data_IF_681900340461
#
_entry.id   IF_681900340461
#
_cell.length_a   1.000
_cell.length_b   1.000
_cell.length_c   1.000
_cell.angle_alpha   90.00
_cell.angle_beta   90.00
_cell.angle_gamma   90.00
#
_symmetry.space_group_name_H-M   'P 1'
#
loop_
_entity.id
_entity.type
_entity.pdbx_description
1 polymer ?
#
# COMPACT_ATOMS: atom_id res chain seq x y z
N UNK A 1 18.63 -10.04 -8.75
CA UNK A 1 17.69 -9.84 -8.24
C UNK A 1 18.04 -7.91 -8.10
N UNK A 2 16.92 -7.53 -8.74
CA UNK A 2 17.45 -5.97 -7.91
C UNK A 2 16.86 -5.07 -7.45
N UNK A 3 15.38 -5.36 -6.04
CA UNK A 3 14.55 -4.92 -5.36
C UNK A 3 13.77 -6.01 -4.67
N UNK A 4 13.24 -5.98 -3.85
CA UNK A 4 12.72 -6.67 -2.69
C UNK A 4 11.72 -5.73 -1.98
N UNK A 5 10.71 -5.75 -1.94
CA UNK A 5 9.46 -4.92 -0.86
C UNK A 5 8.74 -5.77 -0.17
N UNK A 6 7.77 -5.25 0.76
CA UNK A 6 6.70 -5.68 1.37
C UNK A 6 5.74 -5.66 0.28
N UNK A 7 4.88 -6.70 0.71
CA UNK A 7 3.77 -6.38 -0.16
C UNK A 7 2.20 -6.10 0.64
N UNK A 8 2.19 -6.07 1.92
CA UNK A 8 1.17 -5.84 2.42
C UNK A 8 1.30 -3.66 2.76
N UNK A 9 0.62 -3.34 2.84
CA UNK A 9 0.63 -2.25 3.15
C UNK A 9 0.55 -1.73 4.76
N UNK A 10 0.22 -2.66 5.70
CA UNK A 10 0.37 -2.20 6.94
C UNK A 10 1.64 -1.78 7.67
N UNK A 11 1.68 -1.23 8.59
CA UNK A 11 3.11 -1.05 9.35
C UNK A 11 3.32 -2.28 10.73
N UNK A 12 4.38 -3.18 10.22
CA UNK A 12 4.40 -4.11 11.53
C UNK A 12 6.10 -4.17 12.14
N UNK A 13 5.92 -3.41 13.16
CA UNK A 13 7.03 -3.00 14.01
C UNK A 13 8.00 -4.53 14.27
N UNK A 14 7.84 -5.55 14.35
CA UNK A 14 8.69 -6.83 14.14
C UNK A 14 9.54 -7.18 13.25
N UNK A 15 8.81 -6.63 11.82
CA UNK A 15 9.95 -6.75 10.49
C UNK A 15 11.06 -6.42 10.48
N UNK A 16 11.13 -4.94 10.90
CA UNK A 16 12.31 -4.15 11.58
C UNK A 16 13.59 -4.85 12.06
N UNK A 17 13.33 -5.46 13.12
CA UNK A 17 13.95 -6.89 13.75
C UNK A 17 14.57 -7.79 12.59
N UNK A 18 13.85 -8.20 12.37
CA UNK A 18 14.05 -9.31 11.33
C UNK A 18 14.53 -9.16 9.66
N UNK A 19 14.48 -7.89 9.42
CA UNK A 19 14.78 -7.22 7.82
C UNK A 19 15.90 -7.70 7.25
N UNK A 20 17.37 -7.82 7.94
CA UNK A 20 18.32 -8.78 7.49
C UNK A 20 18.11 -10.22 7.30
N UNK A 21 17.88 -10.85 8.05
CA UNK A 21 16.98 -12.19 8.07
C UNK A 21 16.40 -12.76 6.69
N UNK A 22 15.51 -11.94 6.74
CA UNK A 22 14.48 -11.92 5.41
C UNK A 22 14.85 -11.99 4.07
N UNK A 23 16.23 -10.47 4.29
CA UNK A 23 17.01 -10.46 2.99
C UNK A 23 17.40 -11.17 2.31
N UNK A 24 18.23 -12.09 3.65
CA UNK A 24 19.23 -12.95 3.51
C UNK A 24 18.28 -14.85 2.33
N UNK A 25 17.30 -14.71 3.92
CA UNK A 25 16.54 -16.07 2.94
C UNK A 25 15.99 -15.74 1.89
N UNK A 26 15.37 -14.82 1.38
CA UNK A 26 15.02 -14.20 0.01
C UNK A 26 15.88 -14.48 -1.52
N UNK A 27 16.82 -13.65 -1.34
CA UNK A 27 18.06 -13.65 -1.74
C UNK A 27 18.55 -15.50 -1.97
N UNK A 28 19.06 -15.98 -1.21
CA UNK A 28 18.97 -17.97 -1.07
C UNK A 28 18.24 -18.43 -1.46
N UNK A 29 17.01 -17.99 -1.00
CA UNK A 29 15.37 -18.80 -2.13
C UNK A 29 15.67 -18.57 -3.81
N UNK A 30 15.75 -17.21 -4.06
CA UNK A 30 15.91 -17.11 -5.19
C UNK A 30 16.94 -17.85 -6.23
N UNK A 31 17.90 -17.49 -5.57
CA UNK A 31 19.12 -18.31 -6.61
C UNK A 31 19.64 -19.66 -6.20
N UNK A 32 18.69 -20.30 -5.07
CA UNK A 32 19.10 -22.04 -5.16
C UNK A 32 17.07 -22.43 -6.06
N UNK A 33 16.25 -21.90 -6.05
CA UNK A 33 15.21 -22.17 -6.42
C UNK A 33 14.48 -21.71 -7.69
N UNK A 34 14.77 -20.28 -7.71
CA UNK A 34 14.17 -19.62 -8.92
C UNK A 34 15.56 -19.15 -10.00
N UNK A 35 16.22 -18.78 -9.77
CA UNK A 35 17.12 -18.17 -10.77
C UNK A 35 17.53 -19.46 -11.58
N UNK A 36 17.53 -19.24 -13.03
CA UNK A 36 18.26 -19.90 -14.04
C UNK A 36 17.28 -21.39 -14.31
N UNK A 37 15.57 -21.20 -13.79
CA UNK A 37 14.82 -22.21 -13.81
C UNK A 37 14.04 -21.81 -14.95
N UNK A 38 14.12 -20.90 -15.64
CA UNK A 38 13.18 -20.67 -17.02
C UNK A 38 14.26 -20.08 -17.89
N UNK A 39 13.49 -19.79 -19.15
CA UNK A 39 13.87 -19.38 -20.23
C UNK A 39 14.55 -17.53 -20.13
N UNK A 40 13.04 -17.28 -19.38
CA UNK A 40 13.23 -15.49 -19.33
C UNK A 40 13.83 -15.36 -18.27
N UNK A 41 14.78 -14.19 -18.13
CA UNK A 41 15.92 -13.52 -16.94
C UNK A 41 14.99 -12.77 -16.23
N UNK A 42 13.92 -12.03 -16.90
CA UNK A 42 13.43 -10.43 -16.19
C UNK A 42 11.90 -11.35 -15.97
N UNK A 43 11.64 -11.32 -14.41
CA UNK A 43 10.40 -11.16 -13.76
C UNK A 43 10.55 -10.50 -12.45
N UNK A 44 8.87 -10.38 -11.85
CA UNK A 44 8.73 -10.17 -10.64
C UNK A 44 8.22 -11.35 -10.30
N UNK A 45 8.51 -12.11 -8.82
CA UNK A 45 7.62 -12.88 -8.05
C UNK A 45 7.44 -12.64 -6.46
N UNK A 46 6.44 -13.29 -6.03
CA UNK A 46 5.69 -13.03 -4.94
C UNK A 46 6.06 -14.65 -4.02
N UNK A 47 6.49 -13.42 -2.39
CA UNK A 47 7.03 -15.29 -1.89
C UNK A 47 6.32 -14.90 -0.76
N UNK A 48 6.15 -16.10 0.32
CA UNK A 48 5.71 -15.77 1.27
C UNK A 48 6.79 -16.45 2.23
N UNK A 49 6.78 -15.65 3.10
CA UNK A 49 8.11 -16.28 4.78
C UNK A 49 7.13 -17.05 5.75
N UNK A 50 7.28 -17.86 6.18
CA UNK A 50 7.00 -18.52 7.24
C UNK A 50 6.80 -17.55 8.50
N UNK A 51 5.79 -17.64 9.32
CA UNK A 51 5.91 -16.61 10.63
C UNK A 51 6.90 -16.99 11.20
N UNK A 52 8.26 -18.34 11.41
CA UNK A 52 9.28 -18.71 12.22
C UNK A 52 10.32 -19.08 11.40
N UNK A 53 10.12 -18.25 9.92
CA UNK A 53 11.37 -17.96 8.79
C UNK A 53 12.02 -19.23 8.62
N UNK A 54 11.08 -20.33 9.05
CA UNK A 54 12.18 -21.55 8.71
C UNK A 54 12.03 -22.14 6.57
N UNK A 55 10.53 -21.12 6.38
CA UNK A 55 10.11 -21.44 4.86
C UNK A 55 10.19 -20.31 3.72
N UNK A 56 10.39 -19.75 2.96
CA UNK A 56 10.25 -19.38 1.82
C UNK A 56 9.07 -20.01 0.88
N UNK A 57 8.23 -19.65 0.42
CA UNK A 57 7.07 -20.00 -0.40
C UNK A 57 7.31 -18.84 -1.55
N UNK A 58 7.40 -19.60 -2.62
CA UNK A 58 6.71 -19.44 -3.96
C UNK A 58 4.92 -19.08 -4.27
N UNK A 59 4.55 -17.78 -4.13
CA UNK A 59 3.26 -17.71 -4.29
C UNK A 59 3.28 -17.51 -5.91
N UNK A 60 3.40 -16.52 -6.82
CA UNK A 60 2.85 -16.24 -8.09
C UNK A 60 4.33 -15.61 -8.95
N UNK A 61 4.36 -15.61 -10.62
CA UNK A 61 5.33 -14.97 -11.30
C UNK A 61 4.33 -14.09 -11.82
N UNK A 62 4.82 -13.08 -12.18
CA UNK A 62 4.58 -11.57 -12.57
C UNK A 62 5.18 -11.35 -13.88
N UNK A 63 5.28 -10.84 -15.42
CA UNK A 63 5.86 -10.13 -16.03
C UNK A 63 6.59 -9.23 -15.39
N UNK A 64 7.83 -9.04 -15.97
CA UNK A 64 8.54 -7.66 -15.94
C UNK A 64 8.06 -6.40 -16.26
N UNK A 65 7.91 -5.77 -15.90
CA UNK A 65 7.75 -4.01 -16.41
C UNK A 65 6.22 -3.54 -15.84
N UNK A 66 5.76 -2.12 -16.44
CA UNK A 66 4.98 -1.32 -15.66
C UNK A 66 3.48 -1.66 -15.70
N UNK A 67 3.81 -2.91 -16.10
CA UNK A 67 2.28 -3.62 -15.93
C UNK A 67 1.69 -4.48 -14.32
N UNK A 68 2.88 -4.77 -14.03
CA UNK A 68 2.93 -5.08 -13.00
C UNK A 68 3.44 -4.16 -11.66
N UNK A 69 2.44 -4.33 -10.41
CA UNK A 69 2.66 -3.24 -9.16
C UNK A 69 4.13 -3.25 -8.87
N UNK A 70 4.90 -2.07 -8.70
CA UNK A 70 6.19 -2.17 -8.02
C UNK A 70 6.03 -1.80 -6.83
N UNK A 71 5.24 -1.46 -6.21
CA UNK A 71 4.70 -1.33 -4.67
C UNK A 71 5.33 -0.47 -4.29
N UNK A 72 6.26 -0.50 -3.32
CA UNK A 72 7.84 0.49 -2.70
C UNK A 72 8.63 1.01 -3.56
N UNK A 73 8.33 0.54 -4.71
CA UNK A 73 9.21 1.18 -6.02
C UNK A 73 8.31 1.71 -7.61
N UNK A 74 9.39 2.47 -7.28
CA UNK A 74 9.04 3.17 -9.28
C UNK A 74 9.77 1.63 -10.06
N UNK A 75 8.92 1.95 -11.18
CA UNK A 75 9.81 1.10 -12.19
C UNK A 75 10.81 1.83 -12.86
N UNK A 76 11.05 2.75 -12.91
CA UNK A 76 12.20 3.81 -13.17
C UNK A 76 13.40 3.69 -12.64
N UNK A 77 13.11 3.17 -11.07
CA UNK A 77 14.28 2.73 -10.19
C UNK A 77 14.62 1.66 -10.28
N UNK A 78 13.40 0.72 -10.47
CA UNK A 78 14.22 -0.82 -10.84
C UNK A 78 14.92 -0.64 -11.72
N UNK A 79 14.56 0.06 -13.20
CA UNK A 79 15.00 -0.24 -14.51
C UNK A 79 17.06 -0.14 -14.34
N UNK A 80 17.04 1.12 -13.36
CA UNK A 80 18.07 2.25 -13.49
C UNK A 80 18.82 1.77 -12.37
N UNK A 81 18.36 0.87 -11.26
CA UNK A 81 19.19 0.06 -10.18
C UNK A 81 20.13 -0.47 -10.50
N UNK A 82 21.40 -0.32 -10.07
CA UNK A 82 22.93 -0.75 -9.81
C UNK A 82 23.18 -1.25 -9.01
N UNK A 83 24.18 -1.88 -8.49
CA UNK A 83 24.71 -2.92 -7.42
C UNK A 83 23.53 -3.34 -6.64
N UNK A 84 23.92 -4.47 -5.39
CA UNK A 84 23.07 -5.30 -4.89
C UNK A 84 21.62 -5.08 -4.79
N UNK A 85 20.68 -6.18 -4.41
CA UNK A 85 19.39 -5.46 -3.99
C UNK A 85 18.71 -5.03 -3.12
N UNK A 86 18.19 -4.06 -3.24
CA UNK A 86 17.79 -3.10 -1.79
C UNK A 86 16.82 -3.95 -1.79
N UNK A 87 15.66 -3.85 -0.47
CA UNK A 87 15.12 -4.12 0.71
C UNK A 87 14.47 -3.36 1.05
N UNK A 88 12.85 -3.17 0.88
CA UNK A 88 12.13 -1.96 1.68
C UNK A 88 11.14 -2.70 2.60
N UNK A 89 11.06 -2.01 3.56
CA UNK A 89 10.10 -1.79 4.28
C UNK A 89 8.83 -1.19 5.01
N UNK A 90 7.84 -0.59 5.45
CA UNK A 90 7.29 -0.09 5.80
C UNK A 90 7.57 -0.26 7.77
N UNK A 91 8.19 1.29 7.14
CA UNK A 91 8.93 1.38 8.86
C UNK A 91 8.32 1.58 10.27
N UNK A 92 7.16 2.46 9.70
CA UNK A 92 6.20 3.78 10.42
C UNK A 92 4.82 3.25 10.64
N UNK A 93 4.05 3.72 11.54
CA UNK A 93 2.45 3.72 11.12
C UNK A 93 2.31 5.04 9.65
N UNK A 94 3.33 6.46 10.22
CA UNK A 94 2.51 7.29 9.48
C UNK A 94 3.14 7.17 7.97
N UNK A 95 4.33 6.29 7.71
CA UNK A 95 4.52 5.95 6.44
C UNK A 95 3.29 4.95 5.56
N UNK A 96 2.89 4.17 6.57
CA UNK A 96 1.85 2.75 6.10
C UNK A 96 0.78 3.91 5.81
N UNK A 97 0.37 4.77 6.25
CA UNK A 97 -0.96 5.68 6.19
C UNK A 97 -0.89 6.73 5.08
N UNK A 98 0.43 6.77 4.93
CA UNK A 98 0.78 7.50 3.69
C UNK A 98 1.53 6.96 2.31
N UNK A 99 1.52 5.81 2.35
CA UNK A 99 2.23 4.87 1.79
C UNK A 99 1.27 5.35 0.13
N UNK A 100 1.91 5.42 -1.16
CA UNK A 100 1.80 5.07 -2.10
C UNK A 100 0.97 4.44 -2.56
N UNK A 101 1.50 2.95 -2.13
CA UNK A 101 1.12 1.41 -2.55
C UNK A 101 -0.66 1.33 -1.93
N UNK A 102 -1.29 2.37 -1.72
CA UNK A 102 -2.69 2.00 -1.11
C UNK A 102 -3.59 2.67 -2.67
N UNK A 103 -3.82 1.51 -3.81
CA UNK A 103 -4.40 1.76 -4.63
C UNK A 103 -6.15 1.51 -4.34
N UNK A 104 -6.54 2.68 -5.00
CA UNK A 104 -8.15 2.72 -4.19
C UNK A 104 -8.10 3.12 -3.37
N UNK A 105 -7.80 4.11 -2.68
CA UNK A 105 -7.92 4.45 -1.20
C UNK A 105 -9.27 5.52 -1.31
N UNK A 106 -9.32 6.30 -2.53
CA UNK A 106 -10.58 7.31 -2.85
C UNK A 106 -11.92 6.47 -2.49
N UNK A 107 -11.62 4.66 -3.43
CA UNK A 107 -12.91 4.10 -2.90
C UNK A 107 -13.39 3.79 -1.37
N UNK A 108 -12.60 4.42 -0.55
CA UNK A 108 -13.03 3.91 1.30
C UNK A 108 -14.01 5.20 1.61
N UNK A 109 -13.74 6.12 0.63
CA UNK A 109 -14.49 7.81 1.10
C UNK A 109 -15.83 7.42 0.28
N UNK A 110 -17.15 8.15 1.27
CA UNK A 110 -18.41 8.54 0.27
C UNK A 110 -18.12 9.50 -1.30
N UNK A 111 -18.63 9.47 -1.74
CA UNK A 111 -18.89 10.03 -3.06
C UNK A 111 -18.81 11.72 -3.08
N UNK A 112 -19.49 11.54 -2.42
CA UNK A 112 -19.59 13.15 -1.68
C UNK A 112 -18.23 14.14 -1.39
N UNK A 113 -17.24 13.50 -0.75
CA UNK A 113 -16.21 13.54 -0.21
C UNK A 113 -15.42 13.39 -1.59
N UNK A 114 -15.26 13.07 -2.59
CA UNK A 114 -14.52 12.74 -3.86
C UNK A 114 -14.97 14.12 -4.42
N UNK A 115 -16.28 14.10 -4.69
CA UNK A 115 -17.13 15.12 -5.37
C UNK A 115 -16.56 16.81 -5.38
N UNK A 116 -16.33 17.10 -3.75
CA UNK A 116 -15.85 18.17 -3.23
C UNK A 116 -14.58 18.06 -3.60
N UNK A 117 -13.67 17.31 -3.83
CA UNK A 117 -11.84 17.66 -3.55
C UNK A 117 -11.86 18.11 -5.23
N UNK A 118 -12.93 17.54 -5.84
CA UNK A 118 -12.36 18.01 -7.52
C UNK A 118 -12.09 19.79 -8.09
N UNK A 119 -10.84 19.85 -8.40
CA UNK A 119 -10.55 21.28 -8.52
C UNK A 119 -10.12 22.17 -7.47
N UNK A 120 -10.31 21.88 -6.29
CA UNK A 120 -9.80 22.90 -5.29
C UNK A 120 -8.54 22.49 -4.43
N UNK A 121 -7.77 23.65 -3.95
CA UNK A 121 -6.88 23.23 -2.74
C UNK A 121 -7.11 22.97 -1.57
N UNK A 122 -6.66 22.17 -0.88
CA UNK A 122 -6.64 21.33 0.71
C UNK A 122 -7.21 22.44 1.71
N UNK A 123 -6.98 23.45 1.58
CA UNK A 123 -7.73 24.17 2.57
C UNK A 123 -9.25 24.92 1.67
N UNK A 124 -9.36 25.13 0.78
CA UNK A 124 -10.75 25.83 -0.02
C UNK A 124 -11.35 23.92 0.63
N UNK A 125 -11.01 23.21 0.33
CA UNK A 125 -11.50 21.76 0.58
C UNK A 125 -12.07 21.58 1.92
N UNK A 126 -11.30 21.92 2.91
CA UNK A 126 -11.42 21.27 4.45
C UNK A 126 -12.73 22.84 4.72
N UNK A 127 -12.26 23.59 4.12
CA UNK A 127 -13.65 24.81 4.86
C UNK A 127 -15.58 24.28 4.23
N UNK A 128 -15.01 24.05 2.84
CA UNK A 128 -16.17 23.97 2.56
C UNK A 128 -16.71 22.47 2.82
N UNK A 129 -15.63 20.69 3.47
CA UNK A 129 -16.28 19.91 4.32
C UNK A 129 -16.47 20.43 5.65
N UNK A 130 -15.96 21.70 6.33
CA UNK A 130 -16.73 21.70 7.76
C UNK A 130 -17.74 22.51 7.81
N UNK A 131 -17.99 23.24 6.57
CA UNK A 131 -19.65 23.81 6.10
C UNK A 131 -20.50 22.94 5.91
N UNK A 132 -20.39 21.82 5.00
CA UNK A 132 -21.55 20.91 5.00
C UNK A 132 -21.68 20.18 6.26
N UNK A 133 -20.84 19.87 6.82
CA UNK A 133 -20.99 18.84 8.13
C UNK A 133 -21.69 19.33 9.34
N UNK A 134 -21.47 21.05 9.40
CA UNK A 134 -22.26 22.19 9.97
C UNK A 134 -23.77 22.03 9.66
N UNK A 135 -24.15 21.91 8.79
CA UNK A 135 -25.55 22.35 8.10
C UNK A 135 -26.11 20.57 7.93
N UNK A 136 -25.07 19.55 7.56
CA UNK A 136 -25.79 18.46 8.29
C UNK A 136 -26.41 17.83 9.42
N UNK A 137 -25.43 18.66 10.59
CA UNK A 137 -25.70 18.45 11.94
C UNK A 137 -27.21 18.81 12.38
N UNK A 138 -26.81 20.57 11.86
CA UNK A 138 -28.37 21.28 12.31
C UNK A 138 -29.27 20.81 11.40
N UNK A 139 -29.44 19.88 10.25
CA UNK A 139 -30.86 19.16 9.75
C UNK A 139 -31.14 18.69 10.65
N UNK A 140 -30.33 17.45 11.03
CA UNK A 140 -30.78 16.40 12.00
C UNK A 140 -30.94 16.61 13.36
N UNK A 141 -30.50 17.80 13.91
CA UNK A 141 -31.18 18.31 15.45
C UNK A 141 -32.88 18.89 14.65
N UNK A 142 -33.01 19.35 13.90
CA UNK A 142 -34.03 20.02 13.65
C UNK A 142 -35.44 18.79 12.45
N UNK A 143 -35.19 17.53 12.47
CA UNK A 143 -36.16 16.72 12.32
C UNK A 143 -36.19 15.78 13.30
N UNK A 144 -35.20 15.69 14.27
CA UNK A 144 -35.71 14.95 15.78
C UNK A 144 -36.69 15.67 16.98
N UNK A 145 -36.96 17.29 16.49
CA UNK A 145 -38.00 17.66 16.88
C UNK A 145 -39.58 17.61 16.65
N UNK A 146 -39.61 17.34 15.57
CA UNK A 146 -40.69 17.28 14.66
C UNK A 146 -41.54 16.11 15.12
N UNK A 147 -41.03 14.77 15.64
CA UNK A 147 -41.56 13.73 16.26
C UNK A 147 -41.62 13.21 17.57
N UNK A 148 -42.20 14.56 18.54
CA UNK A 148 -42.98 14.31 19.65
C UNK A 148 -44.40 15.32 19.99
N UNK A 149 -44.61 16.03 18.81
CA UNK A 149 -45.55 16.27 18.46
C UNK A 149 -46.79 16.04 18.05
N UNK A 150 -47.36 14.39 17.95
CA UNK A 150 -47.94 13.76 17.66
C UNK A 150 -48.56 12.32 18.25
N UNK A 151 -48.88 12.78 20.13
CA UNK A 151 -49.48 11.41 20.33
C UNK A 151 -50.89 12.13 20.80
#
# INVERSE_FOLDING_TARGET
MKAISQRDVNYYSFLNDIKEELETKIIQFFETHVQNKFFNRDYVFDVYVTRNRERVWLIDFNPFGPMTDGLMYTWEEILTATGPPSFRLITSQTEASQSRSRPFAVNRYPREIFDLSQGQTIAEFAEQFQRELAIAVSSSDEEENDNEDNV
#
